data_IF_114776259880
#
_entry.id   IF_114776259880
#
_cell.length_a   1.000
_cell.length_b   1.000
_cell.length_c   1.000
_cell.angle_alpha   90.00
_cell.angle_beta   90.00
_cell.angle_gamma   90.00
#
_symmetry.space_group_name_H-M   'P 1'
#
loop_
_entity.id
_entity.type
_entity.pdbx_description
1 polymer ?
#
# COMPACT_ATOMS: atom_id res chain seq x y z
N UNK A 1 38.50 15.76 -20.98
CA UNK A 1 38.08 14.83 -19.90
C UNK A 1 36.50 15.40 -19.94
N UNK A 2 36.53 16.53 -19.82
CA UNK A 2 34.72 16.96 -19.97
C UNK A 2 34.06 16.60 -21.29
N UNK A 3 35.03 16.69 -22.81
CA UNK A 3 34.89 16.02 -24.52
C UNK A 3 34.49 14.91 -23.66
N UNK A 4 35.19 14.13 -23.74
CA UNK A 4 35.26 12.67 -23.30
C UNK A 4 33.91 12.15 -22.62
N UNK A 5 33.57 12.71 -21.66
CA UNK A 5 32.27 12.33 -21.04
C UNK A 5 31.01 12.90 -22.07
N UNK A 6 31.27 13.84 -22.64
CA UNK A 6 30.14 14.33 -23.71
C UNK A 6 29.60 13.37 -25.09
N UNK A 7 31.10 12.95 -25.36
CA UNK A 7 31.31 11.86 -26.65
C UNK A 7 30.49 10.83 -26.40
N UNK A 8 30.34 10.13 -24.75
CA UNK A 8 29.97 8.97 -24.71
C UNK A 8 29.05 9.04 -24.50
N UNK A 9 28.33 10.11 -23.50
CA UNK A 9 26.88 10.77 -23.53
C UNK A 9 25.97 10.64 -24.77
N UNK A 10 26.88 10.82 -25.90
CA UNK A 10 26.37 11.12 -27.35
C UNK A 10 26.41 9.16 -27.90
N UNK A 11 27.65 8.66 -27.84
CA UNK A 11 27.40 7.15 -28.57
C UNK A 11 26.43 6.57 -27.40
N UNK A 12 26.45 6.64 -26.17
CA UNK A 12 24.95 6.00 -25.31
C UNK A 12 24.12 5.86 -25.73
N UNK A 13 23.64 6.54 -26.85
CA UNK A 13 22.03 7.20 -27.28
C UNK A 13 21.97 6.64 -28.94
N UNK A 14 22.62 5.36 -29.10
CA UNK A 14 22.74 4.97 -30.14
C UNK A 14 21.48 3.59 -29.52
N UNK A 15 20.41 3.93 -30.58
CA UNK A 15 19.66 2.74 -30.47
C UNK A 15 19.92 1.49 -30.59
N UNK A 16 19.79 0.44 -29.50
CA UNK A 16 20.16 -0.86 -29.94
C UNK A 16 20.08 -1.11 -31.10
N UNK A 17 20.79 -1.75 -31.69
CA UNK A 17 21.16 -1.91 -33.30
C UNK A 17 20.62 -3.64 -32.93
N UNK A 18 20.13 -4.45 -32.21
CA UNK A 18 19.55 -5.41 -32.07
C UNK A 18 18.38 -6.12 -31.80
N UNK A 19 17.59 -6.86 -32.45
CA UNK A 19 16.25 -7.37 -31.52
C UNK A 19 15.86 -7.22 -30.22
N UNK A 20 15.05 -6.54 -29.76
CA UNK A 20 14.95 -6.72 -27.96
C UNK A 20 14.67 -8.14 -27.90
N UNK A 21 15.89 -8.56 -26.83
CA UNK A 21 15.53 -10.28 -25.93
C UNK A 21 14.66 -9.97 -25.37
N UNK A 22 13.31 -11.02 -25.75
CA UNK A 22 12.39 -10.68 -25.29
C UNK A 22 12.33 -11.91 -24.03
N UNK A 23 12.33 -11.13 -23.06
CA UNK A 23 12.32 -11.23 -21.62
C UNK A 23 11.21 -12.02 -21.26
N UNK A 24 10.13 -12.09 -21.47
CA UNK A 24 8.48 -12.32 -21.50
C UNK A 24 8.31 -12.83 -22.91
N UNK A 25 7.86 -14.48 -22.60
CA UNK A 25 7.48 -15.26 -23.32
C UNK A 25 6.03 -15.68 -23.28
N UNK A 26 5.12 -15.93 -24.37
CA UNK A 26 4.00 -16.50 -24.35
C UNK A 26 3.56 -17.86 -24.96
N UNK A 27 3.27 -19.20 -24.08
CA UNK A 27 3.45 -20.48 -24.58
C UNK A 27 1.88 -21.07 -24.64
N UNK A 28 1.43 -21.26 -25.91
CA UNK A 28 -0.04 -21.75 -25.90
C UNK A 28 0.15 -23.43 -25.96
N UNK A 29 -0.79 -23.69 -25.03
CA UNK A 29 -0.57 -25.47 -25.11
C UNK A 29 -2.43 -26.12 -24.66
N UNK A 30 -3.19 -25.41 -25.63
CA UNK A 30 -4.59 -25.04 -25.90
C UNK A 30 -5.07 -24.96 -24.70
N UNK A 31 -4.79 -24.06 -23.57
CA UNK A 31 -5.72 -23.49 -22.70
C UNK A 31 -5.10 -22.02 -22.16
N UNK A 32 -5.72 -21.49 -21.30
CA UNK A 32 -4.86 -19.94 -20.84
C UNK A 32 -3.05 -20.12 -20.76
N UNK A 33 -2.96 -19.30 -21.70
CA UNK A 33 -1.50 -19.43 -22.25
C UNK A 33 -0.64 -19.07 -21.37
N UNK A 34 0.83 -20.07 -20.51
CA UNK A 34 1.65 -20.14 -20.10
C UNK A 34 2.33 -18.65 -20.32
N UNK A 35 2.90 -17.97 -19.48
CA UNK A 35 3.49 -16.92 -19.61
C UNK A 35 4.96 -17.21 -18.99
N UNK A 36 5.77 -17.55 -19.77
CA UNK A 36 7.33 -17.73 -19.48
C UNK A 36 8.16 -16.39 -19.38
N UNK A 37 9.11 -16.50 -18.48
CA UNK A 37 10.12 -15.28 -17.75
C UNK A 37 11.42 -16.41 -18.53
N UNK A 38 12.61 -15.23 -18.84
CA UNK A 38 13.81 -15.94 -18.70
C UNK A 38 14.29 -15.71 -17.39
N UNK A 39 15.13 -17.08 -16.90
CA UNK A 39 15.67 -17.50 -15.63
C UNK A 39 16.57 -16.68 -15.11
N UNK A 40 17.38 -16.35 -15.59
CA UNK A 40 18.35 -15.71 -15.67
C UNK A 40 18.20 -14.06 -15.38
N UNK A 41 17.61 -13.21 -15.93
CA UNK A 41 16.85 -12.19 -15.84
C UNK A 41 16.09 -12.19 -14.91
N UNK A 42 14.84 -13.01 -14.72
CA UNK A 42 14.32 -13.33 -13.01
C UNK A 42 15.23 -12.90 -11.67
N UNK A 43 16.12 -14.02 -12.09
CA UNK A 43 17.17 -14.01 -10.76
C UNK A 43 17.56 -12.55 -10.54
N UNK A 44 18.57 -12.62 -11.51
CA UNK A 44 18.90 -11.04 -11.51
C UNK A 44 18.24 -9.78 -11.13
N UNK A 45 16.89 -10.22 -11.34
CA UNK A 45 15.94 -8.60 -11.07
C UNK A 45 15.32 -8.98 -9.84
N UNK A 46 14.88 -9.86 -9.13
CA UNK A 46 14.73 -10.97 -7.68
C UNK A 46 15.66 -9.85 -6.70
N UNK A 47 16.85 -10.18 -7.27
CA UNK A 47 18.22 -9.51 -6.47
C UNK A 47 18.04 -8.15 -6.54
N UNK A 48 17.59 -7.48 -7.02
CA UNK A 48 17.68 -5.96 -6.86
C UNK A 48 15.77 -5.72 -6.16
N UNK A 49 14.93 -6.18 -6.71
CA UNK A 49 13.84 -5.80 -6.35
C UNK A 49 12.51 -6.94 -5.94
N UNK A 50 11.66 -6.85 -4.73
CA UNK A 50 10.68 -7.97 -4.97
C UNK A 50 9.63 -8.30 -5.69
N UNK A 51 9.31 -9.19 -5.92
CA UNK A 51 7.83 -9.36 -7.14
C UNK A 51 6.85 -8.70 -7.22
N UNK A 52 6.15 -7.92 -6.25
CA UNK A 52 5.50 -6.67 -6.26
C UNK A 52 5.54 -5.40 -7.13
N UNK A 53 7.02 -5.01 -6.85
CA UNK A 53 7.71 -3.57 -7.61
C UNK A 53 8.51 -4.23 -9.16
N UNK A 54 8.71 -5.28 -9.55
CA UNK A 54 8.87 -6.22 -10.81
C UNK A 54 7.28 -6.02 -11.99
N UNK A 55 6.29 -5.89 -11.67
CA UNK A 55 5.18 -5.99 -12.61
C UNK A 55 5.43 -5.16 -13.59
N UNK A 56 5.80 -3.79 -13.71
CA UNK A 56 5.75 -2.55 -14.59
C UNK A 56 6.98 -3.25 -15.52
N UNK A 57 7.94 -3.67 -15.17
CA UNK A 57 9.28 -4.00 -15.71
C UNK A 57 8.92 -5.42 -16.92
N UNK A 58 8.26 -6.50 -16.38
CA UNK A 58 8.09 -7.26 -17.16
C UNK A 58 6.32 -7.31 -17.89
N UNK A 59 5.80 -6.80 -17.09
CA UNK A 59 4.39 -6.58 -17.95
C UNK A 59 3.62 -7.69 -17.70
N UNK A 60 4.44 -8.13 -16.12
CA UNK A 60 3.58 -9.31 -15.76
C UNK A 60 2.73 -9.28 -13.90
N UNK A 61 1.77 -9.46 -13.73
CA UNK A 61 1.35 -9.58 -12.27
C UNK A 61 2.30 -10.20 -11.44
N UNK A 62 2.74 -9.98 -10.13
CA UNK A 62 3.90 -9.97 -9.13
C UNK A 62 3.52 -11.68 -8.71
N UNK A 63 2.18 -12.37 -8.79
CA UNK A 63 1.56 -13.58 -8.34
C UNK A 63 2.29 -14.44 -9.70
N UNK A 64 2.74 -14.04 -11.11
CA UNK A 64 3.05 -14.92 -12.31
C UNK A 64 4.65 -14.87 -12.13
N UNK A 65 4.67 -13.60 -11.77
CA UNK A 65 6.75 -13.37 -11.64
C UNK A 65 7.18 -14.33 -10.22
N UNK A 66 6.53 -14.17 -9.27
CA UNK A 66 6.33 -15.45 -7.46
C UNK A 66 6.59 -16.90 -8.32
N UNK A 67 5.12 -17.46 -9.53
CA UNK A 67 4.85 -18.68 -9.96
C UNK A 67 6.09 -19.28 -10.19
N UNK A 68 6.77 -18.46 -11.33
CA UNK A 68 7.70 -18.74 -12.13
C UNK A 68 9.20 -18.55 -11.43
N UNK A 69 9.18 -17.94 -10.51
CA UNK A 69 10.39 -17.86 -9.35
C UNK A 69 10.58 -19.19 -8.79
N UNK A 70 9.30 -19.49 -8.28
CA UNK A 70 9.29 -20.94 -7.77
C UNK A 70 9.16 -22.34 -8.42
N UNK A 71 8.89 -22.13 -9.91
CA UNK A 71 9.24 -23.21 -10.53
C UNK A 71 10.60 -23.28 -10.87
N UNK A 72 11.34 -22.07 -10.93
CA UNK A 72 12.07 -22.39 -11.54
C UNK A 72 13.58 -22.34 -10.43
N UNK A 73 13.19 -22.73 -8.99
CA UNK A 73 13.90 -22.97 -7.52
C UNK A 73 14.90 -21.27 -7.28
N UNK A 74 14.33 -20.43 -7.64
CA UNK A 74 14.68 -18.75 -7.37
C UNK A 74 14.28 -18.75 -6.12
N UNK A 75 13.50 -19.14 -5.57
CA UNK A 75 12.50 -18.13 -4.56
C UNK A 75 12.03 -19.95 -3.47
N UNK A 76 12.05 -19.74 -2.38
CA UNK A 76 11.72 -20.78 -1.53
C UNK A 76 10.07 -20.92 -1.57
N UNK A 77 9.30 -21.87 -1.18
CA UNK A 77 8.12 -21.60 -0.86
C UNK A 77 7.76 -21.65 0.49
N UNK A 78 6.37 -20.40 0.69
CA UNK A 78 6.15 -19.50 1.99
C UNK A 78 6.02 -20.70 2.68
N UNK A 79 6.12 -20.54 4.51
CA UNK A 79 5.42 -21.50 5.37
C UNK A 79 4.00 -21.46 5.26
N UNK A 80 3.71 -22.93 5.45
CA UNK A 80 2.59 -23.72 5.53
C UNK A 80 1.71 -22.82 6.39
N UNK A 81 0.23 -22.67 6.43
CA UNK A 81 -1.01 -22.23 7.33
C UNK A 81 -1.00 -22.53 8.09
N UNK A 82 -0.61 -24.06 8.14
CA UNK A 82 -0.93 -24.73 9.68
C UNK A 82 0.00 -25.74 9.66
N UNK A 83 0.80 -26.09 11.20
CA UNK A 83 1.32 -26.87 11.40
C UNK A 83 0.37 -27.86 12.41
N UNK A 84 0.83 -29.48 12.10
CA UNK A 84 0.26 -30.22 13.15
C UNK A 84 1.35 -30.80 13.63
N UNK A 85 0.92 -30.84 15.38
CA UNK A 85 2.00 -31.04 15.93
C UNK A 85 1.65 -32.05 16.97
N UNK A 86 2.02 -33.50 16.97
CA UNK A 86 1.30 -34.17 18.42
C UNK A 86 1.68 -34.10 19.25
N UNK A 87 0.69 -34.16 20.46
CA UNK A 87 0.89 -33.96 21.79
C UNK A 87 1.50 -35.53 22.26
N UNK A 88 2.17 -35.63 23.70
CA UNK A 88 2.53 -37.03 24.22
C UNK A 88 1.17 -37.58 24.58
N UNK A 89 -0.22 -37.07 24.42
CA UNK A 89 -1.34 -37.48 24.99
C UNK A 89 -1.94 -38.48 23.64
N UNK A 90 -1.24 -38.33 22.64
CA UNK A 90 -1.98 -38.95 21.04
C UNK A 90 -2.65 -37.98 20.50
N UNK A 91 -3.28 -36.75 21.39
CA UNK A 91 -3.43 -35.44 20.50
C UNK A 91 -2.73 -34.65 19.38
N UNK A 92 -3.81 -34.61 18.09
CA UNK A 92 -2.99 -33.88 16.98
C UNK A 92 -3.31 -32.15 17.50
N UNK A 93 -2.07 -31.32 18.10
CA UNK A 93 -2.59 -29.56 17.96
C UNK A 93 -2.40 -28.95 16.88
N UNK A 94 -3.20 -28.76 15.88
CA UNK A 94 -2.97 -27.46 14.86
C UNK A 94 -2.36 -26.13 15.61
N UNK A 95 -1.13 -25.36 14.99
CA UNK A 95 -0.91 -24.59 14.87
C UNK A 95 -0.98 -23.22 13.56
N UNK A 96 -1.70 -22.37 13.78
CA UNK A 96 -1.88 -21.37 12.67
C UNK A 96 -0.86 -20.65 12.42
N UNK A 97 -0.13 -20.58 11.24
CA UNK A 97 1.30 -19.17 11.10
C UNK A 97 0.28 -17.95 10.52
N UNK A 98 0.47 -17.00 11.47
CA UNK A 98 -0.56 -15.80 11.04
C UNK A 98 0.24 -14.85 10.63
N UNK A 99 -0.05 -14.44 9.02
CA UNK A 99 0.80 -13.32 8.20
C UNK A 99 1.03 -11.67 8.81
N UNK A 100 0.25 -11.86 10.06
CA UNK A 100 -0.02 -10.38 10.33
C UNK A 100 1.00 -11.06 11.34
N UNK A 101 2.30 -9.72 12.10
CA UNK A 101 2.70 -8.76 13.19
C UNK A 101 1.90 -9.69 14.55
N UNK A 102 2.45 -10.02 15.13
CA UNK A 102 1.71 -10.00 16.50
C UNK A 102 1.38 -8.92 17.39
N UNK A 103 0.17 -8.75 18.00
CA UNK A 103 -0.67 -7.54 18.25
C UNK A 103 0.38 -7.61 19.69
N UNK A 104 0.96 -5.87 20.15
CA UNK A 104 1.48 -5.62 20.98
C UNK A 104 1.15 -6.16 22.62
N UNK A 105 1.70 -6.45 23.17
CA UNK A 105 1.58 -6.67 24.33
C UNK A 105 1.81 -5.69 25.74
N UNK A 106 1.78 -4.16 25.30
CA UNK A 106 1.82 -2.96 25.80
C UNK A 106 0.30 -3.19 26.95
N UNK A 107 1.02 -2.71 27.85
CA UNK A 107 -0.02 -2.24 29.06
C UNK A 107 -1.00 -0.94 28.84
N UNK A 108 -1.99 -0.78 29.61
CA UNK A 108 -3.12 -0.01 29.33
C UNK A 108 -2.41 1.56 29.62
N UNK A 109 -1.60 1.58 30.79
CA UNK A 109 -0.96 2.50 31.27
C UNK A 109 0.47 3.31 30.21
N UNK A 110 0.98 2.16 30.17
CA UNK A 110 2.19 2.54 28.98
C UNK A 110 1.59 3.19 27.61
N UNK A 111 0.19 2.64 26.91
CA UNK A 111 -0.30 2.88 26.09
C UNK A 111 -1.19 4.79 26.14
N UNK A 112 -1.54 5.16 27.61
CA UNK A 112 -2.51 6.59 27.58
C UNK A 112 -1.26 7.62 27.89
N UNK A 113 0.02 6.90 28.49
CA UNK A 113 0.93 7.84 28.51
C UNK A 113 1.50 7.91 26.97
N UNK A 114 1.69 7.19 25.90
CA UNK A 114 2.11 6.99 24.77
C UNK A 114 1.40 8.10 24.34
N UNK A 115 -0.10 7.45 24.31
CA UNK A 115 -0.95 8.64 23.61
C UNK A 115 -0.89 10.24 23.96
N UNK A 116 -0.94 10.51 25.20
CA UNK A 116 -0.77 12.04 25.95
C UNK A 116 0.31 12.32 24.94
N UNK A 117 1.88 11.87 25.14
CA UNK A 117 2.83 12.57 24.27
C UNK A 117 2.43 12.73 22.85
N UNK A 118 2.10 11.69 21.82
CA UNK A 118 1.53 12.09 21.03
C UNK A 118 0.93 13.33 20.65
N UNK A 119 -0.48 13.17 21.51
CA UNK A 119 -1.41 14.59 21.28
C UNK A 119 -1.22 15.82 21.78
N UNK A 120 0.29 15.80 22.76
CA UNK A 120 0.95 17.00 23.07
C UNK A 120 1.47 17.62 21.98
N UNK A 121 2.44 16.78 20.85
CA UNK A 121 3.01 17.43 19.71
C UNK A 121 1.79 17.48 18.71
N UNK A 122 0.65 16.72 18.85
CA UNK A 122 -0.02 16.57 17.77
C UNK A 122 -1.50 16.73 18.12
N UNK A 123 -2.05 17.55 18.44
CA UNK A 123 -3.35 18.01 19.00
C UNK A 123 -4.64 17.25 18.18
N UNK A 124 -4.76 18.16 17.11
CA UNK A 124 -5.93 17.52 16.14
C UNK A 124 -5.87 15.84 15.93
N UNK A 125 -5.03 15.25 16.10
CA UNK A 125 -4.66 13.81 15.64
C UNK A 125 -5.86 12.92 15.88
N UNK A 126 -7.14 12.49 15.19
CA UNK A 126 -7.94 11.58 15.59
C UNK A 126 -7.35 10.09 15.19
N UNK A 127 -8.32 9.25 15.81
CA UNK A 127 -8.01 7.75 16.30
C UNK A 127 -7.08 6.99 14.88
N UNK A 128 -6.94 7.70 13.53
CA UNK A 128 -6.42 7.09 12.48
C UNK A 128 -5.22 7.03 12.06
N UNK A 129 -5.13 8.46 12.36
CA UNK A 129 -3.19 9.03 12.96
C UNK A 129 -2.93 8.67 13.86
N UNK A 130 -3.15 8.43 15.03
CA UNK A 130 -2.67 7.67 16.49
C UNK A 130 -2.28 6.10 15.91
N UNK A 131 -3.37 5.56 15.44
CA UNK A 131 -3.20 4.47 14.85
C UNK A 131 -1.86 3.92 14.18
N UNK A 132 -1.54 4.88 13.09
CA UNK A 132 -0.93 5.30 11.95
C UNK A 132 0.66 5.63 12.81
N UNK A 133 0.94 6.47 13.66
CA UNK A 133 1.79 6.93 14.56
C UNK A 133 1.97 5.33 15.02
N UNK A 134 1.70 5.17 15.93
CA UNK A 134 1.70 4.05 16.95
C UNK A 134 2.16 2.34 16.24
N UNK A 135 1.83 2.25 14.48
CA UNK A 135 2.29 1.33 13.80
C UNK A 135 3.34 1.60 13.31
N UNK A 136 3.57 3.00 13.37
CA UNK A 136 5.32 3.73 12.87
C UNK A 136 6.42 3.35 14.25
N UNK A 137 5.71 3.36 15.39
CA UNK A 137 6.27 3.45 16.09
C UNK A 137 7.05 1.94 16.80
N UNK A 138 6.20 0.92 16.17
CA UNK A 138 6.32 -0.26 16.11
C UNK A 138 5.09 -1.08 17.16
N UNK A 139 4.27 -0.12 17.38
CA UNK A 139 2.85 -0.65 18.29
C UNK A 139 2.05 -1.01 17.46
N UNK A 140 1.65 -2.43 17.88
CA UNK A 140 0.25 -2.74 17.09
C UNK A 140 -0.65 -3.33 18.00
N UNK A 141 -1.22 -2.09 18.19
CA UNK A 141 -2.68 -2.27 18.89
C UNK A 141 -4.50 -2.26 18.31
N UNK A 142 -5.19 -3.05 19.31
CA UNK A 142 -6.52 -3.15 18.38
C UNK A 142 -6.91 -1.62 18.12
N UNK A 143 -7.84 -1.49 17.13
CA UNK A 143 -8.73 0.24 17.69
C UNK A 143 -9.26 0.24 18.58
N UNK A 144 -10.06 -0.96 19.19
CA UNK A 144 -10.75 -0.50 20.52
C UNK A 144 -10.10 -0.10 21.68
N UNK A 145 -8.85 -0.99 22.23
CA UNK A 145 -8.12 -0.11 22.94
C UNK A 145 -7.48 1.09 23.08
N UNK A 146 -7.08 1.69 21.45
CA UNK A 146 -6.44 2.81 21.22
C UNK A 146 -7.84 3.89 21.43
N UNK A 147 -8.97 3.69 21.19
CA UNK A 147 -10.09 4.51 21.40
C UNK A 147 -10.63 4.50 23.00
N UNK A 148 -10.20 3.54 23.55
CA UNK A 148 -10.53 3.25 24.97
C UNK A 148 -9.62 4.21 25.96
N UNK A 149 -8.30 4.22 25.49
CA UNK A 149 -7.23 4.97 25.64
C UNK A 149 -7.27 6.22 25.46
N UNK A 150 -7.64 6.92 24.59
CA UNK A 150 -7.94 8.32 23.68
C UNK A 150 -8.88 8.84 24.58
N UNK A 151 -10.02 8.17 24.83
CA UNK A 151 -11.28 8.67 26.11
C UNK A 151 -10.87 8.68 27.21
N UNK A 152 -9.41 7.98 27.74
CA UNK A 152 -9.04 8.65 29.13
C UNK A 152 -8.97 9.52 29.00
N UNK A 153 -7.53 9.82 28.10
CA UNK A 153 -6.36 10.81 28.02
C UNK A 153 -6.75 12.10 27.63
N UNK A 154 -7.68 12.11 26.56
CA UNK A 154 -8.24 13.34 25.62
C UNK A 154 -9.66 13.81 25.69
N UNK A 155 -10.12 12.44 26.59
CA UNK A 155 -11.60 13.27 27.10
C UNK A 155 -12.58 12.42 25.80
N UNK A 156 -14.22 12.83 26.14
CA UNK A 156 -14.81 12.49 25.02
C UNK A 156 -14.79 13.85 23.68
N UNK A 157 -14.58 12.63 22.26
CA UNK A 157 -14.57 13.75 21.40
C UNK A 157 -15.93 14.80 21.54
N UNK A 158 -15.86 16.16 20.88
CA UNK A 158 -17.36 16.71 21.09
C UNK A 158 -17.97 16.25 20.06
N UNK A 159 -19.15 16.28 20.50
CA UNK A 159 -20.32 15.76 19.49
C UNK A 159 -20.35 15.91 18.74
N UNK A 160 -20.21 14.83 17.71
CA UNK A 160 -20.24 14.79 16.02
C UNK A 160 -21.48 15.35 15.79
N UNK A 161 -21.79 16.40 14.44
CA UNK A 161 -22.66 17.06 14.36
C UNK A 161 -22.42 18.30 15.01
N UNK A 162 -21.78 19.08 15.64
CA UNK A 162 -21.76 20.34 16.80
C UNK A 162 -20.77 21.58 15.89
N UNK A 163 -19.98 20.57 14.95
CA UNK A 163 -19.08 21.53 13.49
C UNK A 163 -20.31 21.38 12.46
N UNK A 164 -20.48 22.77 12.30
CA UNK A 164 -21.02 22.80 10.84
C UNK A 164 -20.10 23.16 10.05
N UNK A 165 -20.00 22.40 8.90
CA UNK A 165 -18.83 22.43 7.38
C UNK A 165 -19.59 23.79 7.11
N UNK A 166 -18.85 24.40 7.23
CA UNK A 166 -19.21 25.74 6.74
C UNK A 166 -18.90 25.77 5.03
N UNK A 167 -20.10 25.62 4.07
CA UNK A 167 -18.72 25.35 2.39
C UNK A 167 -19.47 26.77 2.13
N UNK A 168 -18.23 27.26 1.38
CA UNK A 168 -18.04 28.49 0.71
C UNK A 168 -18.43 28.14 -0.76
N UNK A 169 -19.32 28.84 -1.19
CA UNK A 169 -20.42 28.39 -2.29
C UNK A 169 -18.83 29.34 -3.27
N UNK A 170 -17.96 28.57 -4.02
CA UNK A 170 -17.35 29.19 -5.07
C UNK A 170 -18.34 29.46 -6.20
N UNK A 171 -18.23 30.87 -6.33
CA UNK A 171 -18.71 31.21 -7.47
C UNK A 171 -17.41 31.33 -8.24
N UNK A 172 -17.75 30.26 -10.01
CA UNK A 172 -16.91 30.43 -10.62
C UNK A 172 -17.61 31.58 -11.71
N UNK A 173 -16.47 32.50 -12.10
CA UNK A 173 -16.49 33.36 -13.44
C UNK A 173 -16.66 32.07 -13.99
N UNK A 174 -17.80 32.13 -15.15
CA UNK A 174 -17.94 31.82 -16.04
C UNK A 174 -18.12 32.87 -17.49
N UNK A 175 -16.95 32.50 -18.41
CA UNK A 175 -16.59 32.87 -19.48
C UNK A 175 -17.48 33.39 -20.35
N UNK A 176 -18.30 34.42 -20.26
CA UNK A 176 -19.13 35.55 -20.99
C UNK A 176 -18.90 35.05 -22.23
N UNK A 177 -20.35 34.09 -22.64
CA UNK A 177 -20.77 34.47 -24.22
C UNK A 177 -21.86 35.03 -24.08
N UNK A 178 -21.73 36.24 -24.56
CA UNK A 178 -21.88 37.36 -24.85
C UNK A 178 -23.64 37.31 -25.77
N UNK A 179 -24.55 36.43 -25.22
CA UNK A 179 -26.09 36.45 -25.89
C UNK A 179 -26.93 37.48 -24.93
N UNK A 180 -27.65 38.34 -25.66
CA UNK A 180 -28.45 39.26 -25.23
C UNK A 180 -30.04 38.07 -25.16
N UNK A 181 -30.55 38.20 -23.31
CA UNK A 181 -31.61 38.48 -23.04
C UNK A 181 -31.54 38.24 -21.70
N UNK A 182 -32.51 39.28 -21.32
CA UNK A 182 -33.10 38.83 -19.73
C UNK A 182 -33.96 37.88 -19.60
N UNK A 183 -34.31 37.17 -18.48
CA UNK A 183 -35.15 36.74 -17.47
C UNK A 183 -34.44 35.40 -16.61
N UNK A 184 -34.77 35.84 -15.60
CA UNK A 184 -34.81 34.44 -14.84
C UNK A 184 -33.71 33.58 -13.65
N UNK A 185 -33.75 34.52 -12.50
CA UNK A 185 -32.86 33.56 -11.53
C UNK A 185 -33.53 32.00 -10.94
N UNK A 186 -33.04 30.98 -11.53
CA UNK A 186 -33.21 29.78 -11.33
C UNK A 186 -32.44 29.26 -9.84
N UNK A 187 -32.93 29.61 -8.95
CA UNK A 187 -32.91 29.29 -7.42
C UNK A 187 -33.01 27.43 -7.50
N UNK A 188 -31.95 26.65 -8.00
CA UNK A 188 -32.28 25.25 -8.05
C UNK A 188 -31.81 24.93 -6.36
N UNK A 189 -32.87 25.21 -5.38
CA UNK A 189 -32.69 24.42 -4.26
C UNK A 189 -32.89 23.00 -3.64
N UNK A 190 -31.55 22.22 -4.11
CA UNK A 190 -31.61 20.74 -3.82
C UNK A 190 -31.75 20.77 -2.14
N UNK A 191 -32.90 20.47 -1.98
CA UNK A 191 -33.36 19.76 -0.33
C UNK A 191 -32.32 18.71 -0.32
N UNK A 192 -31.49 18.63 1.11
CA UNK A 192 -31.62 16.84 1.46
C UNK A 192 -31.61 17.55 3.16
#
# INVERSE_FOLDING_TARGET
MIDALEEARHESSDMPTGPSLPVVSRTSTGGRPRVEIDPEILRQALALRGPSHLEEVFGVGARTIRRRALEYGLVEPGEPVYTDTPQEDGSISRTYTSTSAPVSTISDDELDSLLASILETFPNFGLRMLKGRLRNLGHRVPRDRIAASYLRVHGSPGAFGARFIHRTPYTVARFGIMTDNMVGAVLVSTRW
#
